data_IF_989356087553
#
_entry.id   IF_989356087553
#
_cell.length_a   1.000
_cell.length_b   1.000
_cell.length_c   1.000
_cell.angle_alpha   90.00
_cell.angle_beta   90.00
_cell.angle_gamma   90.00
#
_symmetry.space_group_name_H-M   'P 1'
#
loop_
_entity.id
_entity.type
_entity.pdbx_description
1 polymer ?
#
# COMPACT_ATOMS: atom_id res chain seq x y z
N UNK A 1 25.20 -17.34 -39.27
CA UNK A 1 25.51 -17.52 -37.77
C UNK A 1 24.97 -16.10 -37.95
N UNK A 2 23.93 -16.04 -36.95
CA UNK A 2 23.17 -14.61 -36.14
C UNK A 2 24.00 -14.81 -35.12
N UNK A 3 24.65 -13.47 -35.56
CA UNK A 3 25.46 -12.38 -34.26
C UNK A 3 24.18 -11.72 -33.26
N UNK A 4 23.99 -12.20 -32.20
CA UNK A 4 23.02 -11.85 -31.26
C UNK A 4 23.90 -10.72 -30.59
N UNK A 5 23.42 -9.85 -30.25
CA UNK A 5 24.18 -8.83 -29.17
C UNK A 5 24.77 -9.18 -28.20
N UNK A 6 25.98 -9.37 -27.87
CA UNK A 6 26.50 -9.59 -26.50
C UNK A 6 25.20 -8.70 -25.38
N UNK A 7 24.64 -9.14 -24.29
CA UNK A 7 23.62 -9.01 -23.14
C UNK A 7 25.09 -8.72 -21.99
N UNK A 8 25.25 -7.42 -22.11
CA UNK A 8 25.97 -6.43 -20.71
C UNK A 8 25.95 -6.67 -19.52
N UNK A 9 24.84 -7.37 -19.24
CA UNK A 9 24.76 -7.72 -17.81
C UNK A 9 25.35 -8.84 -17.63
N UNK A 10 26.34 -9.23 -17.99
CA UNK A 10 26.50 -10.91 -18.21
C UNK A 10 28.35 -11.23 -18.51
N UNK A 11 29.26 -10.81 -17.45
CA UNK A 11 30.59 -10.89 -17.87
C UNK A 11 30.89 -12.53 -17.96
N UNK A 12 31.40 -13.47 -18.76
CA UNK A 12 31.80 -14.67 -18.53
C UNK A 12 33.03 -14.49 -18.53
N UNK A 13 33.84 -14.92 -17.82
CA UNK A 13 35.34 -14.78 -17.97
C UNK A 13 35.28 -16.61 -18.31
N UNK A 14 35.94 -17.07 -19.53
CA UNK A 14 36.88 -18.46 -20.04
C UNK A 14 37.91 -18.18 -20.36
N UNK A 15 38.55 -18.87 -19.43
CA UNK A 15 39.93 -18.76 -19.57
C UNK A 15 40.32 -20.09 -19.88
N UNK A 16 41.18 -20.40 -21.09
CA UNK A 16 41.23 -21.43 -21.89
C UNK A 16 41.99 -22.81 -21.24
N UNK A 17 42.47 -22.17 -19.92
CA UNK A 17 43.13 -23.08 -19.25
C UNK A 17 42.28 -23.54 -17.60
N UNK A 18 41.05 -22.97 -17.51
CA UNK A 18 39.84 -23.37 -16.60
C UNK A 18 39.07 -24.39 -17.44
N UNK A 19 38.89 -25.82 -16.67
CA UNK A 19 37.79 -26.90 -16.78
C UNK A 19 36.31 -26.28 -16.09
N UNK A 20 36.22 -24.85 -16.05
CA UNK A 20 34.78 -24.47 -15.70
C UNK A 20 34.77 -23.20 -16.38
N UNK A 21 33.54 -22.55 -16.92
CA UNK A 21 32.78 -21.76 -16.97
C UNK A 21 32.21 -21.00 -16.04
N UNK A 22 33.00 -19.71 -15.49
CA UNK A 22 32.15 -18.69 -14.43
C UNK A 22 31.75 -17.75 -15.07
N UNK A 23 30.22 -17.01 -14.69
CA UNK A 23 29.17 -16.35 -15.18
C UNK A 23 29.53 -15.47 -14.15
N UNK A 24 29.86 -14.07 -14.44
CA UNK A 24 29.02 -13.56 -12.88
C UNK A 24 28.58 -11.95 -13.65
N UNK A 25 27.47 -11.70 -12.70
CA UNK A 25 26.18 -10.64 -12.98
C UNK A 25 26.94 -9.12 -12.55
N UNK A 26 26.67 -8.22 -13.57
CA UNK A 26 27.37 -7.14 -13.57
C UNK A 26 26.15 -5.78 -13.55
N UNK A 27 25.69 -5.41 -12.22
CA UNK A 27 24.47 -4.38 -12.23
C UNK A 27 25.36 -3.26 -12.83
N UNK A 28 25.35 -3.05 -14.25
CA UNK A 28 25.29 -1.52 -14.75
C UNK A 28 23.81 -0.92 -14.61
N UNK A 29 23.92 0.43 -14.36
CA UNK A 29 22.72 1.16 -14.23
C UNK A 29 22.55 2.21 -15.51
N UNK A 30 22.95 1.34 -16.53
CA UNK A 30 22.68 1.55 -18.08
C UNK A 30 21.79 0.06 -18.22
N UNK A 31 20.24 0.12 -18.00
CA UNK A 31 19.47 -0.49 -18.52
C UNK A 31 18.96 -0.26 -19.79
N UNK A 32 18.58 -1.00 -21.09
CA UNK A 32 18.67 -0.99 -22.46
C UNK A 32 17.62 0.75 -22.62
N UNK A 33 17.66 1.39 -23.59
CA UNK A 33 17.28 2.30 -23.68
C UNK A 33 16.39 2.02 -24.08
N UNK A 34 15.40 0.79 -24.75
CA UNK A 34 14.16 0.13 -24.86
C UNK A 34 13.57 0.21 -23.67
N UNK A 35 14.64 -0.23 -22.24
CA UNK A 35 13.60 -1.03 -21.32
C UNK A 35 13.01 0.55 -19.99
N UNK A 36 13.51 1.32 -20.49
CA UNK A 36 13.06 2.81 -19.57
C UNK A 36 11.98 2.95 -19.74
N UNK A 37 11.05 2.60 -19.05
CA UNK A 37 9.66 3.40 -18.93
C UNK A 37 9.54 4.61 -18.16
N UNK A 38 10.67 5.62 -18.21
CA UNK A 38 10.73 6.78 -17.80
C UNK A 38 10.90 7.66 -19.01
N UNK A 39 11.89 6.94 -19.97
CA UNK A 39 11.73 7.83 -20.94
C UNK A 39 10.66 7.80 -21.99
N UNK A 40 9.61 6.60 -21.87
CA UNK A 40 9.13 6.38 -22.97
C UNK A 40 7.72 7.18 -22.55
N UNK A 41 7.66 7.80 -21.11
CA UNK A 41 6.55 8.76 -20.82
C UNK A 41 6.43 10.35 -21.52
N UNK A 42 7.71 10.67 -21.86
CA UNK A 42 7.89 12.01 -22.43
C UNK A 42 7.95 12.10 -23.69
N UNK A 43 8.05 11.21 -24.11
CA UNK A 43 7.56 11.11 -26.25
C UNK A 43 6.11 10.80 -26.54
N UNK A 44 5.60 10.60 -25.82
CA UNK A 44 4.03 9.80 -25.77
C UNK A 44 3.07 10.85 -25.61
N UNK A 45 2.39 11.69 -26.22
CA UNK A 45 1.78 12.78 -25.89
C UNK A 45 0.27 11.45 -26.93
N UNK A 46 -0.39 11.31 -25.65
CA UNK A 46 -1.37 10.48 -25.65
C UNK A 46 -2.74 11.56 -26.72
N UNK A 47 -3.10 11.07 -27.76
CA UNK A 47 -4.07 11.60 -28.28
C UNK A 47 -4.98 11.89 -27.73
N UNK A 48 -5.24 12.86 -26.80
CA UNK A 48 -6.79 13.14 -26.89
C UNK A 48 -8.00 12.88 -27.75
N UNK A 49 -8.38 12.43 -28.09
CA UNK A 49 -9.60 13.01 -28.97
C UNK A 49 -10.65 13.27 -28.87
N UNK A 50 -10.64 14.36 -29.13
CA UNK A 50 -11.96 15.09 -28.89
C UNK A 50 -13.11 14.81 -28.95
N UNK A 51 -14.47 14.43 -28.76
CA UNK A 51 -15.56 14.31 -29.42
C UNK A 51 -16.40 15.11 -27.79
N UNK A 52 -16.27 15.54 -27.11
CA UNK A 52 -17.68 16.64 -26.67
C UNK A 52 -17.12 17.69 -25.67
N UNK A 53 -18.20 18.91 -26.71
CA UNK A 53 -18.05 20.21 -26.18
C UNK A 53 -18.57 19.99 -24.59
N UNK A 54 -17.29 20.82 -23.97
CA UNK A 54 -17.93 21.34 -22.05
C UNK A 54 -18.59 22.22 -22.33
N UNK A 55 -19.97 23.26 -22.37
CA UNK A 55 -20.36 23.73 -22.21
C UNK A 55 -19.67 24.88 -21.34
N UNK A 56 -19.95 26.42 -21.44
CA UNK A 56 -18.98 27.54 -20.20
C UNK A 56 -19.73 26.36 -18.80
N UNK A 57 -18.51 27.29 -18.14
CA UNK A 57 -17.90 26.90 -17.09
C UNK A 57 -19.19 28.07 -16.09
N UNK A 58 -20.33 28.02 -16.00
CA UNK A 58 -20.71 29.10 -14.93
C UNK A 58 -21.95 28.41 -14.36
N UNK A 59 -21.26 27.19 -13.42
CA UNK A 59 -21.79 27.40 -11.91
C UNK A 59 -20.39 26.79 -10.96
N UNK A 60 -20.24 27.94 -9.99
CA UNK A 60 -19.61 27.33 -9.25
C UNK A 60 -21.59 26.94 -8.32
N UNK A 61 -21.48 25.40 -7.66
CA UNK A 61 -22.31 25.53 -6.71
C UNK A 61 -21.65 25.17 -5.64
N UNK A 62 -21.73 26.47 -5.00
CA UNK A 62 -21.24 27.10 -3.65
C UNK A 62 -22.65 25.87 -3.24
N UNK A 63 -22.59 24.83 -3.10
CA UNK A 63 -23.56 23.72 -1.80
C UNK A 63 -23.15 24.00 -0.84
N UNK A 64 -23.60 25.25 -0.02
CA UNK A 64 -23.90 25.89 1.26
C UNK A 64 -26.00 25.24 1.85
N UNK A 65 -25.43 24.00 1.31
CA UNK A 65 -27.12 23.28 1.88
C UNK A 65 -26.19 22.53 3.58
N UNK A 66 -26.93 23.46 4.62
CA UNK A 66 -27.07 23.02 5.73
C UNK A 66 -27.67 21.78 5.90
N UNK A 67 -26.69 20.49 6.37
CA UNK A 67 -27.29 19.23 6.50
C UNK A 67 -28.14 19.11 7.73
N UNK A 68 -29.60 18.39 7.34
CA UNK A 68 -30.42 18.19 8.38
C UNK A 68 -29.99 16.92 9.28
N UNK A 69 -29.80 17.20 10.80
CA UNK A 69 -28.75 15.91 11.45
C UNK A 69 -29.48 14.52 12.12
N UNK A 70 -29.92 14.28 11.28
CA UNK A 70 -30.08 12.28 11.57
C UNK A 70 -29.94 11.33 11.22
N UNK A 71 -29.47 11.55 9.26
CA UNK A 71 -29.40 10.50 8.85
C UNK A 71 -27.60 10.21 8.27
N UNK A 72 -26.86 11.03 8.65
CA UNK A 72 -25.39 11.22 7.87
C UNK A 72 -24.25 10.39 9.03
N UNK A 73 -24.82 10.34 10.15
CA UNK A 73 -24.07 10.21 11.15
C UNK A 73 -23.72 8.61 11.08
N UNK A 74 -24.82 7.87 10.88
CA UNK A 74 -24.28 6.51 10.47
C UNK A 74 -24.03 6.08 9.66
N UNK A 75 -24.16 6.93 8.77
CA UNK A 75 -23.05 6.26 7.28
C UNK A 75 -21.44 7.00 7.05
N UNK A 76 -21.34 8.14 7.97
CA UNK A 76 -20.13 7.98 7.95
C UNK A 76 -19.29 7.55 8.88
N UNK A 77 -20.19 6.64 10.02
CA UNK A 77 -19.38 6.16 11.15
C UNK A 77 -18.87 4.67 10.08
N UNK A 78 -20.04 4.08 9.54
CA UNK A 78 -19.70 2.86 8.69
C UNK A 78 -18.45 2.81 7.33
N UNK A 79 -18.40 3.98 6.92
CA UNK A 79 -17.38 4.11 5.55
C UNK A 79 -16.39 4.38 6.71
N UNK A 80 -15.82 5.08 8.07
CA UNK A 80 -14.48 5.31 8.62
C UNK A 80 -14.41 3.92 8.98
N UNK A 81 -15.24 2.80 9.04
CA UNK A 81 -14.94 1.70 9.70
C UNK A 81 -14.42 0.99 8.25
N UNK A 82 -14.62 1.20 7.34
CA UNK A 82 -14.58 -0.01 5.73
C UNK A 82 -12.96 0.61 5.69
N UNK A 83 -13.02 1.79 5.64
CA UNK A 83 -11.59 2.39 5.18
C UNK A 83 -10.37 1.53 6.74
N UNK A 84 -10.44 1.53 7.70
CA UNK A 84 -9.74 0.94 8.84
C UNK A 84 -9.77 -0.24 8.76
N UNK A 85 -10.78 -1.12 8.47
CA UNK A 85 -10.46 -2.96 8.11
C UNK A 85 -9.91 -2.69 6.44
N UNK A 86 -9.88 -1.98 5.83
CA UNK A 86 -8.90 -2.16 4.62
C UNK A 86 -7.62 -1.63 4.68
N UNK A 87 -7.29 -0.42 5.31
CA UNK A 87 -5.87 -0.44 5.84
C UNK A 87 -5.51 -1.55 6.38
N UNK A 88 -5.95 -2.63 7.02
CA UNK A 88 -5.56 -3.71 7.85
C UNK A 88 -5.54 -4.60 7.20
N UNK A 89 -6.04 -4.99 5.84
CA UNK A 89 -6.14 -5.86 4.92
C UNK A 89 -4.39 -5.35 3.97
N UNK A 90 -4.50 -4.21 3.55
CA UNK A 90 -2.90 -3.98 3.18
C UNK A 90 -1.99 -4.34 3.73
N UNK A 91 -1.91 -3.91 5.19
CA UNK A 91 -0.74 -4.31 6.06
C UNK A 91 -0.42 -5.72 6.04
N UNK A 92 -1.50 -6.48 6.07
CA UNK A 92 -1.75 -8.28 5.84
C UNK A 92 -0.93 -7.97 4.72
N UNK A 93 -1.14 -7.98 3.48
CA UNK A 93 -0.65 -8.10 2.27
C UNK A 93 0.62 -7.92 1.66
N UNK A 94 0.79 -6.68 2.54
CA UNK A 94 2.46 -5.91 2.57
C UNK A 94 2.95 -6.60 3.61
N UNK A 95 2.17 -7.45 4.87
CA UNK A 95 3.76 -8.29 5.69
C UNK A 95 4.29 -7.24 6.57
N UNK A 96 3.66 -6.19 6.50
CA UNK A 96 4.12 -4.86 7.26
C UNK A 96 3.05 -3.95 8.15
N UNK A 97 2.86 -3.75 9.43
CA UNK A 97 4.37 -4.04 10.26
C UNK A 97 4.67 -5.80 10.26
N UNK A 98 5.41 -6.06 10.72
CA UNK A 98 5.73 -7.58 11.04
C UNK A 98 4.87 -7.76 12.37
N UNK A 99 4.57 -7.71 13.11
CA UNK A 99 3.48 -7.28 14.05
C UNK A 99 2.14 -7.65 13.73
N UNK A 100 1.57 -7.28 12.59
CA UNK A 100 0.44 -7.17 12.08
C UNK A 100 -0.04 -9.23 11.45
N UNK A 101 1.44 -9.47 11.02
CA UNK A 101 1.29 -10.52 10.01
C UNK A 101 1.32 -12.07 11.37
N UNK A 102 2.24 -11.13 12.71
CA UNK A 102 2.39 -12.46 13.60
C UNK A 102 1.08 -12.38 14.88
N UNK A 103 0.57 -11.29 14.84
CA UNK A 103 -0.76 -11.37 15.63
C UNK A 103 -1.84 -12.26 14.89
N UNK A 104 -1.82 -11.77 13.56
CA UNK A 104 -2.94 -12.48 12.56
C UNK A 104 -2.93 -14.12 12.54
N UNK A 105 -1.83 -14.48 12.35
CA UNK A 105 -1.13 -16.03 12.69
C UNK A 105 -1.35 -16.33 14.06
N UNK A 106 -0.93 -15.57 15.21
CA UNK A 106 -1.32 -15.83 16.32
C UNK A 106 -3.00 -16.25 16.81
N UNK A 107 -3.97 -15.66 16.34
CA UNK A 107 -5.17 -15.25 16.71
C UNK A 107 -5.74 -16.40 15.59
N UNK A 108 -5.47 -16.85 14.60
CA UNK A 108 -6.03 -17.84 13.94
C UNK A 108 -5.72 -19.58 14.76
N UNK A 109 -3.90 -19.31 15.33
CA UNK A 109 -3.93 -20.21 15.65
C UNK A 109 -4.80 -20.76 17.27
N UNK A 110 -5.63 -19.78 17.81
CA UNK A 110 -6.40 -19.60 18.88
C UNK A 110 -8.31 -19.95 18.49
N UNK A 111 -7.93 -20.06 17.26
CA UNK A 111 -9.62 -20.46 16.60
C UNK A 111 -10.03 -19.24 15.84
N UNK A 112 -9.62 -17.97 15.72
CA UNK A 112 -10.38 -16.74 15.48
C UNK A 112 -10.50 -16.70 14.04
N UNK A 113 -11.66 -16.08 13.44
CA UNK A 113 -11.83 -16.23 12.22
C UNK A 113 -11.66 -14.98 11.59
N UNK A 114 -11.31 -14.71 10.34
CA UNK A 114 -10.36 -13.93 9.59
C UNK A 114 -11.07 -12.36 10.10
N UNK A 115 -12.41 -12.52 9.73
CA UNK A 115 -13.20 -11.20 9.96
C UNK A 115 -13.14 -10.30 11.34
N UNK A 116 -13.27 -11.61 12.60
CA UNK A 116 -13.15 -11.34 13.81
C UNK A 116 -11.35 -10.80 13.86
N UNK A 117 -10.50 -11.50 13.37
CA UNK A 117 -9.19 -10.95 14.10
C UNK A 117 -9.07 -9.43 13.25
N UNK A 118 -9.57 -9.04 11.49
CA UNK A 118 -9.23 -8.34 11.08
C UNK A 118 -10.34 -6.91 11.63
N UNK A 119 -11.62 -7.15 12.25
CA UNK A 119 -12.33 -6.28 12.80
C UNK A 119 -11.54 -5.52 13.74
N UNK A 120 -10.56 -6.52 15.24
CA UNK A 120 -10.26 -6.77 16.15
C UNK A 120 -8.89 -5.76 16.11
N UNK A 121 -8.05 -5.91 14.87
CA UNK A 121 -6.98 -5.21 14.77
C UNK A 121 -7.20 -3.76 14.07
N UNK A 122 -8.79 -3.81 13.38
CA UNK A 122 -9.09 -2.32 12.93
C UNK A 122 -9.10 -1.46 14.41
N UNK A 123 -10.26 -2.06 15.34
CA UNK A 123 -10.10 -1.43 16.24
C UNK A 123 -9.37 -0.79 17.01
N UNK A 124 -7.67 -1.66 17.36
CA UNK A 124 -7.04 -1.44 17.62
C UNK A 124 -6.00 -0.07 17.13
N UNK A 125 -6.55 0.24 15.62
CA UNK A 125 -5.72 0.77 14.44
C UNK A 125 -6.29 2.32 15.19
N UNK A 126 -8.22 2.07 14.74
CA UNK A 126 -8.65 3.31 15.39
C UNK A 126 -8.62 4.34 16.63
N UNK A 127 -7.75 3.21 17.62
CA UNK A 127 -7.68 3.62 19.17
C UNK A 127 -6.73 4.57 18.74
N UNK A 128 -5.30 4.20 18.10
CA UNK A 128 -4.37 4.96 17.61
C UNK A 128 -4.40 6.02 17.20
N UNK A 129 -5.12 6.26 16.61
CA UNK A 129 -5.96 7.19 15.45
C UNK A 129 -6.49 8.26 16.25
N UNK A 130 -7.44 7.64 16.82
CA UNK A 130 -7.78 8.90 18.12
C UNK A 130 -6.67 9.38 19.16
N UNK A 131 -6.06 8.65 19.55
CA UNK A 131 -5.20 9.14 20.55
C UNK A 131 -3.92 9.45 19.84
N UNK A 132 -3.44 9.82 18.44
CA UNK A 132 -2.79 10.95 17.69
C UNK A 132 -3.54 11.94 17.32
N UNK A 133 -4.83 12.20 17.47
CA UNK A 133 -5.86 13.59 16.78
C UNK A 133 -6.22 13.91 18.27
N UNK A 134 -6.30 13.39 19.42
CA UNK A 134 -6.47 13.63 20.78
C UNK A 134 -5.01 14.06 21.47
N UNK A 135 -4.15 14.02 21.11
CA UNK A 135 -2.81 14.07 21.78
C UNK A 135 -1.68 15.52 21.19
N UNK A 136 -2.39 15.63 19.36
CA UNK A 136 -1.92 16.07 18.90
C UNK A 136 -0.42 15.94 18.21
N UNK A 137 -0.29 14.69 18.24
CA UNK A 137 1.24 13.69 18.11
C UNK A 137 1.13 13.19 16.82
N UNK A 138 2.72 12.66 16.07
CA UNK A 138 2.54 11.96 15.36
C UNK A 138 1.68 10.15 15.65
N UNK A 139 2.11 9.54 14.90
CA UNK A 139 1.12 8.28 15.05
C UNK A 139 2.33 7.55 15.52
N UNK A 140 1.92 7.23 16.41
CA UNK A 140 2.76 6.15 17.32
C UNK A 140 3.01 4.39 16.75
N UNK A 141 3.78 3.83 16.14
CA UNK A 141 4.49 2.71 15.65
C UNK A 141 4.54 2.04 16.55
N UNK A 142 5.16 2.36 17.68
CA UNK A 142 5.93 1.26 19.08
C UNK A 142 4.24 0.85 19.79
N UNK A 143 3.75 1.92 20.00
CA UNK A 143 2.51 1.86 21.02
C UNK A 143 1.15 0.97 20.08
N UNK A 144 1.31 1.14 18.75
CA UNK A 144 0.42 0.33 17.55
C UNK A 144 0.71 -0.48 18.04
N UNK A 145 1.80 -1.44 17.71
CA UNK A 145 2.29 -2.83 17.09
C UNK A 145 2.51 -3.43 18.63
N UNK A 146 2.46 -2.56 20.35
CA UNK A 146 2.05 -3.38 21.23
C UNK A 146 0.77 -3.35 21.63
N UNK A 147 -0.22 -2.72 21.13
CA UNK A 147 -1.50 -2.90 21.30
C UNK A 147 -1.50 -4.40 20.16
N UNK A 148 -1.18 -4.29 19.15
CA UNK A 148 -1.44 -5.36 18.30
C UNK A 148 -1.38 -6.51 18.71
N UNK A 149 -0.35 -6.70 19.84
CA UNK A 149 0.43 -8.04 20.14
C UNK A 149 -0.62 -8.12 21.62
N UNK A 150 -1.25 -7.19 22.17
CA UNK A 150 -1.83 -7.67 23.41
C UNK A 150 -3.24 -8.34 23.09
N UNK A 151 -3.70 -8.09 21.90
CA UNK A 151 -5.08 -9.01 21.15
C UNK A 151 -5.02 -10.35 21.53
N UNK A 152 -6.15 -11.08 21.88
CA UNK A 152 -7.64 -10.33 22.28
C UNK A 152 -8.44 -9.31 22.67
N UNK A 153 -7.06 -9.01 23.96
CA UNK A 153 -7.63 -7.90 24.98
C UNK A 153 -7.52 -6.41 23.73
N UNK A 154 -8.80 -6.01 23.95
CA UNK A 154 -8.98 -4.47 23.59
C UNK A 154 -8.57 -3.86 24.36
N UNK A 155 -7.99 -2.35 24.13
CA UNK A 155 -7.68 -1.02 24.98
C UNK A 155 -9.21 -1.04 25.21
N UNK A 156 -8.79 -0.31 26.81
CA UNK A 156 -9.94 -0.05 27.58
C UNK A 156 -11.09 1.32 27.36
N UNK A 157 -10.84 1.49 26.25
CA UNK A 157 -11.38 3.19 25.74
C UNK A 157 -12.20 2.79 24.61
N UNK A 158 -13.45 2.64 24.84
CA UNK A 158 -14.38 3.51 23.67
C UNK A 158 -15.06 3.93 23.97
#
# INVERSE_FOLDING_TARGET
MTEKPRDLRFQVSADRTSASRRVRYVETNKGDVDDCALCQLEEGAVPVSASAEPEPIDAVQEQDAAPSPSEDEDAEGQFVEEELIQAIENQLSAQQPAAAQAVFNKLTLVGHTRDEIVQMMAQVLAWQISEMLAAEQPFDMVAYERALRALPQLPETF
#
